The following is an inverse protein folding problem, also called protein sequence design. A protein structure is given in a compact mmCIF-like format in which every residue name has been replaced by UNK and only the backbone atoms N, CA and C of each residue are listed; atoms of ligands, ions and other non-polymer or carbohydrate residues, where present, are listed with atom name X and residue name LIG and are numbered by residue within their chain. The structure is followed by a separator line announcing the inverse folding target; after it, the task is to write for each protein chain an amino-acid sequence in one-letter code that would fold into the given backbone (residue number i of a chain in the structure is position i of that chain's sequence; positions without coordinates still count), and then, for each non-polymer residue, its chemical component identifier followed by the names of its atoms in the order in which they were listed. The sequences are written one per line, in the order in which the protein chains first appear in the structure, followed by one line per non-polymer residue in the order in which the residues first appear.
data_IF_987978371839
#
_entry.id   IF_987978371839
#
_cell.length_a   1.000
_cell.length_b   1.000
_cell.length_c   1.000
_cell.angle_alpha   90.00
_cell.angle_beta   90.00
_cell.angle_gamma   90.00
#
_symmetry.space_group_name_H-M   'P 1'
#
loop_
_entity.id
_entity.type
_entity.pdbx_description
1 polymer ?
#
# COMPACT_ATOMS: atom_id res chain seq x y z
N UNK A 1 26.21 0.85 2.11
CA UNK A 1 25.38 1.57 2.90
C UNK A 1 24.61 2.36 1.79
N UNK A 2 23.87 2.46 0.86
CA UNK A 2 22.60 3.13 0.30
C UNK A 2 21.62 4.09 1.87
N UNK A 3 22.28 5.16 2.05
CA UNK A 3 21.54 5.92 2.83
C UNK A 3 20.33 6.53 2.45
N UNK A 4 19.50 5.61 3.05
CA UNK A 4 17.93 5.70 3.39
C UNK A 4 17.64 6.87 3.70
N UNK A 5 16.73 7.36 2.82
CA UNK A 5 16.23 8.87 2.75
C UNK A 5 15.15 9.37 3.90
N UNK A 6 14.55 8.33 4.46
CA UNK A 6 14.28 8.14 5.80
C UNK A 6 13.76 6.86 6.02
N UNK A 7 14.45 7.25 7.89
CA UNK A 7 14.61 6.25 8.78
C UNK A 7 13.97 6.40 9.85
N UNK A 8 13.41 4.94 9.86
CA UNK A 8 12.74 5.05 12.05
C UNK A 8 13.47 4.27 12.68
N UNK A 9 13.83 4.33 13.88
CA UNK A 9 14.90 3.47 14.72
C UNK A 9 14.44 3.52 15.79
N UNK A 10 14.09 1.94 16.29
CA UNK A 10 13.41 2.07 17.42
C UNK A 10 12.49 2.54 17.89
N UNK A 11 11.24 3.11 17.04
CA UNK A 11 10.48 3.97 17.96
C UNK A 11 9.54 3.33 18.35
N UNK A 12 8.84 4.12 19.74
CA UNK A 12 7.73 3.18 20.50
C UNK A 12 6.84 4.67 21.02
N UNK A 13 5.80 3.94 20.80
CA UNK A 13 4.86 4.84 21.37
C UNK A 13 3.61 3.90 22.19
N UNK A 14 3.57 4.65 23.28
CA UNK A 14 1.76 4.32 24.17
C UNK A 14 0.97 5.27 24.45
N UNK A 15 -0.56 4.82 25.13
CA UNK A 15 -0.97 5.73 25.38
C UNK A 15 -1.44 5.02 26.79
N UNK A 16 -0.98 5.93 27.70
CA UNK A 16 -1.30 5.41 29.34
C UNK A 16 -0.41 3.83 29.10
N UNK A 17 -1.18 2.81 29.33
CA UNK A 17 -0.65 1.48 29.82
C UNK A 17 -0.88 0.80 28.65
N UNK A 18 -1.39 1.26 27.53
CA UNK A 18 -1.53 0.80 26.26
C UNK A 18 -0.81 1.03 25.55
N UNK A 19 0.68 0.06 24.68
CA UNK A 19 1.64 0.18 23.51
C UNK A 19 1.11 0.10 22.39
N UNK A 20 0.81 1.21 21.67
CA UNK A 20 0.29 1.25 20.23
C UNK A 20 1.89 0.73 19.43
N UNK A 21 2.66 1.39 19.16
CA UNK A 21 4.09 1.12 18.52
C UNK A 21 5.26 0.63 19.65
N UNK A 22 5.96 -0.76 19.23
CA UNK A 22 6.93 -1.19 19.88
C UNK A 22 8.47 -1.54 18.85
N UNK A 23 9.43 -0.77 19.57
CA UNK A 23 10.74 -0.70 18.71
C UNK A 23 10.79 -1.26 17.23
N UNK A 24 9.84 -0.10 16.53
CA UNK A 24 9.30 0.17 14.97
C UNK A 24 10.29 0.44 14.08
N UNK A 25 11.34 -0.45 13.65
CA UNK A 25 12.40 0.09 12.22
C UNK A 25 11.64 -0.09 11.16
N UNK A 26 11.86 1.26 10.31
CA UNK A 26 11.67 0.98 8.70
C UNK A 26 12.60 1.75 8.19
N UNK A 27 13.13 1.67 6.74
CA UNK A 27 14.42 2.31 6.10
C UNK A 27 13.42 2.58 4.50
N UNK A 28 12.99 3.79 4.35
CA UNK A 28 12.84 3.99 3.32
C UNK A 28 13.50 4.96 2.18
N UNK A 29 13.05 4.64 0.71
CA UNK A 29 14.03 5.10 -0.42
C UNK A 29 13.58 6.39 -1.02
N UNK A 30 14.03 7.29 -1.13
CA UNK A 30 13.39 8.75 -2.19
C UNK A 30 12.87 7.83 -3.35
N UNK A 31 11.91 8.03 -3.21
CA UNK A 31 10.75 7.93 -4.48
C UNK A 31 10.05 6.51 -4.41
N UNK A 32 10.62 5.76 -3.29
CA UNK A 32 9.53 4.62 -3.03
C UNK A 32 8.20 4.86 -2.57
N UNK A 33 6.79 4.15 -3.33
CA UNK A 33 6.20 4.78 -2.96
C UNK A 33 5.79 3.14 -1.90
N UNK A 34 5.59 3.46 -0.33
CA UNK A 34 6.06 2.66 0.66
C UNK A 34 4.36 2.58 1.48
N UNK A 35 3.93 1.33 1.64
CA UNK A 35 2.97 0.82 2.23
C UNK A 35 2.74 0.16 3.69
N UNK A 36 2.21 0.49 4.44
CA UNK A 36 2.04 0.54 5.93
C UNK A 36 0.87 -0.33 5.99
N UNK A 37 0.85 -1.42 6.00
CA UNK A 37 -0.49 -2.66 5.71
C UNK A 37 -0.72 -3.18 7.38
N UNK A 38 -1.89 -3.44 7.92
CA UNK A 38 -2.06 -4.09 9.04
C UNK A 38 -3.70 -3.69 9.47
N UNK A 39 -4.38 -4.77 10.38
CA UNK A 39 -5.50 -4.60 10.99
C UNK A 39 -5.78 -3.00 11.24
N UNK A 40 -7.03 -3.02 11.81
CA UNK A 40 -8.10 -1.84 12.15
C UNK A 40 -7.05 -1.74 13.85
N UNK A 41 -6.85 -1.19 14.19
CA UNK A 41 -6.20 -0.80 15.89
C UNK A 41 -4.88 -0.93 16.06
N UNK A 42 -3.72 -1.47 14.88
CA UNK A 42 -2.37 -2.29 14.65
C UNK A 42 -1.69 -1.26 14.86
N UNK A 43 -1.89 -0.03 15.03
CA UNK A 43 -1.12 1.69 14.82
C UNK A 43 -0.58 2.15 13.88
N UNK A 44 -1.03 2.10 12.70
CA UNK A 44 -0.51 2.62 11.59
C UNK A 44 -0.96 4.12 11.56
N UNK A 45 -1.87 4.48 11.82
CA UNK A 45 -2.48 5.98 11.90
C UNK A 45 -1.22 6.62 13.05
N UNK A 46 -0.82 6.00 14.20
CA UNK A 46 0.00 6.81 15.01
C UNK A 46 1.23 6.81 14.29
N UNK A 47 1.44 5.85 13.70
CA UNK A 47 2.76 5.94 13.00
C UNK A 47 3.06 7.24 11.93
N UNK A 48 2.00 7.10 11.66
CA UNK A 48 2.12 8.13 10.12
C UNK A 48 2.54 9.77 11.16
N UNK A 49 1.85 9.74 11.92
CA UNK A 49 1.50 10.85 12.71
C UNK A 49 2.35 10.87 13.78
N UNK A 50 3.62 10.09 14.05
CA UNK A 50 4.64 10.19 14.44
C UNK A 50 5.78 11.07 13.60
N UNK A 51 5.47 10.39 12.10
CA UNK A 51 6.63 10.38 11.39
C UNK A 51 6.31 12.14 11.05
N UNK A 52 5.02 12.75 10.63
CA UNK A 52 4.51 14.07 10.82
C UNK A 52 4.63 14.77 11.71
N UNK A 53 5.34 13.81 12.90
CA UNK A 53 5.24 14.91 14.33
C UNK A 53 4.14 15.47 14.79
N UNK A 54 2.92 15.22 15.05
CA UNK A 54 1.45 15.41 14.94
C UNK A 54 1.27 14.69 16.31
N UNK A 55 1.64 12.96 16.59
CA UNK A 55 1.84 12.51 17.71
C UNK A 55 3.73 12.40 18.23
N UNK A 56 4.03 12.97 18.94
CA UNK A 56 4.78 12.65 20.26
C UNK A 56 5.19 11.15 20.46
N UNK A 57 6.36 10.50 19.79
CA UNK A 57 6.68 8.89 20.25
C UNK A 57 8.13 9.16 21.47
N UNK A 58 7.16 8.03 22.33
CA UNK A 58 8.15 7.88 23.54
C UNK A 58 9.48 7.83 23.81
N UNK A 59 9.89 6.90 22.77
CA UNK A 59 11.58 6.23 22.07
C UNK A 59 11.38 5.91 20.86
N UNK A 60 12.98 6.16 20.46
CA UNK A 60 13.47 6.02 19.94
C UNK A 60 14.02 7.22 18.56
N UNK A 61 14.27 7.59 17.25
CA UNK A 61 14.22 8.49 16.50
C UNK A 61 14.34 8.17 15.02
N UNK A 62 13.60 9.74 14.24
CA UNK A 62 13.48 9.33 13.17
C UNK A 62 14.17 10.24 11.99
N UNK A 63 14.71 9.76 11.36
CA UNK A 63 16.08 10.55 10.12
C UNK A 63 15.40 10.96 9.12
N UNK A 64 15.29 12.03 8.91
CA UNK A 64 15.30 12.33 7.53
C UNK A 64 16.39 13.10 6.52
N UNK A 65 17.02 12.09 4.94
CA UNK A 65 18.09 12.93 4.47
C UNK A 65 19.45 12.93 5.64
N UNK A 66 19.23 11.44 6.30
CA UNK A 66 20.79 11.48 7.06
C UNK A 66 20.95 12.65 8.52
N UNK A 67 19.95 13.27 8.77
CA UNK A 67 19.62 13.80 9.90
C UNK A 67 18.33 13.54 11.33
N UNK A 68 18.90 13.60 12.15
CA UNK A 68 18.10 13.59 13.15
C UNK A 68 16.35 14.42 12.76
N UNK A 69 15.60 13.97 12.87
CA UNK A 69 14.34 15.34 12.63
C UNK A 69 13.88 15.94 14.06
N UNK A 70 14.19 17.25 13.98
CA UNK A 70 13.22 17.88 14.90
C UNK A 70 12.26 18.71 13.87
N UNK A 71 11.16 18.44 14.78
CA UNK A 71 9.86 18.67 13.94
C UNK A 71 9.28 20.31 13.46
N UNK A 72 10.77 21.20 13.28
CA UNK A 72 10.46 22.25 12.70
C UNK A 72 9.48 22.91 11.72
N UNK A 73 9.58 23.92 11.17
CA UNK A 73 9.01 24.51 10.16
C UNK A 73 9.61 24.11 8.64
N UNK A 74 10.89 23.90 8.47
CA UNK A 74 11.19 23.28 7.26
C UNK A 74 10.75 21.43 7.18
N UNK A 75 10.92 20.52 8.49
CA UNK A 75 10.19 19.37 8.13
C UNK A 75 9.65 19.49 7.71
N UNK A 76 8.23 20.17 8.04
CA UNK A 76 6.89 20.30 7.98
C UNK A 76 6.86 20.69 6.50
N UNK A 77 7.68 21.69 6.01
CA UNK A 77 7.46 21.86 4.67
C UNK A 77 7.79 21.11 3.33
N UNK A 78 8.92 19.83 4.05
CA UNK A 78 9.14 18.91 3.25
C UNK A 78 8.07 17.45 3.23
N UNK A 79 7.59 17.56 4.48
CA UNK A 79 6.69 16.39 4.92
C UNK A 79 5.31 16.52 5.06
N UNK A 80 4.65 16.84 4.18
CA UNK A 80 2.94 16.96 3.78
C UNK A 80 2.12 15.21 3.87
N UNK A 81 0.94 15.81 4.81
CA UNK A 81 0.04 14.66 4.66
C UNK A 81 -1.42 14.95 4.57
N UNK A 82 -1.76 13.44 3.49
CA UNK A 82 -2.95 13.72 3.23
C UNK A 82 -3.74 13.21 4.12
N UNK A 83 -4.99 12.98 4.75
CA UNK A 83 -5.83 12.80 6.38
C UNK A 83 -7.29 12.00 5.49
N UNK A 84 -7.30 10.85 6.65
CA UNK A 84 -8.73 10.47 6.01
C UNK A 84 -9.89 10.97 5.52
N UNK A 85 -10.00 12.06 6.22
CA UNK A 85 -10.61 12.69 6.14
C UNK A 85 -10.81 14.00 5.42
N UNK A 86 -10.79 14.55 4.35
CA UNK A 86 -10.38 15.78 3.22
C UNK A 86 -10.00 17.07 4.14
N UNK A 87 -10.58 17.07 5.21
CA UNK A 87 -10.03 18.65 6.11
C UNK A 87 -10.26 19.31 5.22
N UNK A 88 -11.39 19.94 3.92
CA UNK A 88 -11.68 20.88 4.08
C UNK A 88 -12.29 21.85 4.17
N UNK A 89 -12.31 23.32 4.08
CA UNK A 89 -12.47 24.08 5.00
C UNK A 89 -13.90 24.75 4.29
N UNK A 90 -15.40 24.44 4.70
CA UNK A 90 -16.37 24.56 4.02
C UNK A 90 -16.85 26.02 3.53
N UNK A 91 -16.05 26.99 4.01
CA UNK A 91 -16.44 28.47 3.83
C UNK A 91 -15.10 28.96 2.69
N UNK A 92 -14.83 28.29 2.26
CA UNK A 92 -13.71 28.40 1.26
C UNK A 92 -13.72 27.76 -0.39
N UNK A 93 -13.47 28.49 -0.83
CA UNK A 93 -13.72 27.72 -2.32
C UNK A 93 -12.45 27.04 -2.46
N UNK A 94 -12.33 26.01 -4.04
CA UNK A 94 -11.67 24.80 -3.58
C UNK A 94 -10.19 25.66 -3.77
N UNK A 95 -10.26 26.96 -4.71
CA UNK A 95 -8.42 27.55 -4.74
C UNK A 95 -8.42 28.12 -3.16
N UNK A 96 -9.02 28.48 -2.74
CA UNK A 96 -8.70 28.85 -1.36
C UNK A 96 -8.36 27.91 -0.26
N UNK A 97 -8.63 26.82 -0.70
CA UNK A 97 -8.74 25.19 0.29
C UNK A 97 -7.19 24.94 -0.10
N UNK A 98 -6.62 25.37 -1.41
CA UNK A 98 -5.65 24.88 -1.68
C UNK A 98 -3.92 25.82 -1.20
N UNK A 99 -4.67 27.22 -1.37
CA UNK A 99 -3.87 28.58 -0.95
C UNK A 99 -3.52 28.26 0.33
N UNK A 100 -4.04 27.81 1.16
CA UNK A 100 -4.36 27.77 2.55
C UNK A 100 -3.14 27.55 2.94
N UNK A 101 -2.07 26.37 2.71
CA UNK A 101 -0.60 25.81 2.88
C UNK A 101 0.51 26.86 2.61
N UNK A 102 0.19 27.59 1.21
CA UNK A 102 1.28 28.59 1.17
C UNK A 102 0.65 29.66 1.59
N UNK A 103 -0.14 30.14 2.19
CA UNK A 103 -0.58 31.15 3.35
C UNK A 103 0.06 30.81 4.21
N UNK A 104 -0.18 29.63 5.11
CA UNK A 104 0.99 28.97 6.34
C UNK A 104 2.87 29.46 6.19
N UNK A 105 3.07 29.16 4.97
CA UNK A 105 4.67 28.99 4.44
C UNK A 105 5.12 30.69 4.05
N UNK A 106 3.89 31.73 3.55
CA UNK A 106 4.19 33.33 3.05
C UNK A 106 4.71 33.38 1.86
N UNK A 107 4.02 32.39 0.91
CA UNK A 107 4.50 32.13 -0.68
C UNK A 107 3.75 32.99 -1.38
N UNK A 108 4.61 33.77 -1.93
CA UNK A 108 4.00 34.98 -2.78
C UNK A 108 3.30 34.72 -3.66
N UNK A 109 3.95 33.26 -4.39
CA UNK A 109 3.12 32.93 -5.69
C UNK A 109 2.15 31.81 -5.31
N UNK A 110 1.37 31.64 -4.21
CA UNK A 110 1.03 30.46 -3.86
C UNK A 110 -0.51 30.75 -4.68
N UNK A 111 -1.06 31.87 -5.15
CA UNK A 111 -2.32 32.09 -6.29
C UNK A 111 -1.99 31.00 -7.29
N UNK A 112 -0.72 31.17 -8.07
CA UNK A 112 -0.37 29.91 -9.21
C UNK A 112 -0.19 29.55 -9.04
N UNK A 113 0.50 28.75 -8.23
CA UNK A 113 0.57 27.33 -7.57
C UNK A 113 -0.03 26.46 -7.42
N UNK A 114 -1.28 27.35 -6.69
CA UNK A 114 -2.74 26.59 -6.56
C UNK A 114 -3.53 26.32 -7.83
N UNK A 115 -3.59 26.88 -8.03
CA UNK A 115 -3.99 27.03 -10.07
C UNK A 115 -3.19 25.51 -10.63
N UNK A 116 -2.04 25.94 -10.46
CA UNK A 116 -1.11 24.94 -11.05
C UNK A 116 -1.66 23.57 -10.80
N UNK A 117 -1.14 23.74 -8.95
CA UNK A 117 -1.58 22.54 -8.49
C UNK A 117 -3.10 21.49 -8.80
N UNK A 118 -4.05 22.38 -8.82
CA UNK A 118 -5.25 22.02 -8.95
C UNK A 118 -5.57 21.64 -10.59
N UNK A 119 -4.71 22.01 -11.33
CA UNK A 119 -4.83 21.48 -12.69
C UNK A 119 -4.22 19.91 -13.36
N UNK A 120 -3.33 20.32 -12.29
CA UNK A 120 -2.33 18.87 -12.08
C UNK A 120 -2.83 17.47 -11.78
N UNK A 121 -4.06 17.97 -10.87
CA UNK A 121 -4.88 17.06 -10.30
C UNK A 121 -6.57 16.72 -11.09
N UNK A 122 -6.45 17.74 -12.31
CA UNK A 122 -7.81 17.59 -12.76
C UNK A 122 -8.76 18.42 -12.75
N UNK A 123 -8.63 19.56 -12.11
CA UNK A 123 -9.88 20.26 -11.23
C UNK A 123 -9.68 21.81 -12.12
N UNK A 124 -8.86 21.71 -13.01
CA UNK A 124 -9.10 23.42 -13.32
C UNK A 124 -10.33 24.14 -13.95
N UNK A 125 -11.22 23.24 -14.12
CA UNK A 125 -12.81 23.76 -13.74
C UNK A 125 -13.92 24.18 -12.51
N UNK A 126 -12.74 23.92 -11.11
CA UNK A 126 -13.52 23.90 -9.81
C UNK A 126 -13.02 25.00 -9.14
N UNK A 127 -11.98 25.71 -9.60
CA UNK A 127 -11.24 26.70 -8.70
C UNK A 127 -12.34 27.74 -7.94
N UNK A 128 -13.20 27.94 -8.51
CA UNK A 128 -14.53 29.03 -7.16
C UNK A 128 -15.55 27.77 -7.21
N UNK A 129 -15.31 27.14 -6.85
CA UNK A 129 -16.39 25.46 -6.32
C UNK A 129 -16.10 25.68 -4.81
N UNK A 130 -16.81 25.24 -3.75
CA UNK A 130 -17.23 25.40 -2.59
C UNK A 130 -16.94 23.70 -2.31
N UNK A 131 -16.45 23.01 -1.27
CA UNK A 131 -16.09 21.77 -1.33
C UNK A 131 -17.59 20.80 -1.14
N UNK A 132 -19.02 21.59 -0.75
CA UNK A 132 -20.07 21.12 -0.76
C UNK A 132 -20.35 20.50 -2.35
N UNK A 133 -20.11 21.28 -3.00
CA UNK A 133 -19.84 20.72 -4.83
C UNK A 133 -19.50 19.82 -5.39
N UNK A 134 -18.94 18.86 -4.44
CA UNK A 134 -17.91 18.11 -4.84
C UNK A 134 -17.90 16.85 -5.05
N UNK A 135 -18.12 15.97 -5.25
CA UNK A 135 -17.20 14.83 -5.03
C UNK A 135 -16.55 14.05 -4.20
N UNK A 136 -16.92 13.22 -3.80
CA UNK A 136 -15.79 12.53 -2.71
C UNK A 136 -14.10 12.42 -3.05
N UNK A 137 -14.09 11.99 -4.26
CA UNK A 137 -13.14 12.05 -5.24
C UNK A 137 -12.49 13.34 -6.00
N UNK A 138 -13.67 14.55 -6.20
CA UNK A 138 -12.67 15.71 -5.89
C UNK A 138 -12.66 16.14 -5.09
N UNK A 139 -13.27 16.13 -3.91
CA UNK A 139 -12.70 16.62 -2.32
C UNK A 139 -11.16 16.09 -2.11
N UNK A 140 -10.95 14.95 -2.60
CA UNK A 140 -9.45 14.01 -2.44
C UNK A 140 -8.39 14.62 -3.14
N UNK A 141 -8.63 15.23 -4.34
CA UNK A 141 -8.34 15.47 -5.35
C UNK A 141 -7.87 16.84 -4.57
N UNK A 142 -8.32 17.49 -4.51
CA UNK A 142 -8.32 18.95 -3.55
C UNK A 142 -7.38 18.93 -1.96
N UNK A 143 -7.58 17.88 -1.79
CA UNK A 143 -6.59 17.44 -0.24
C UNK A 143 -5.00 17.26 -0.48
N UNK A 144 -4.86 16.50 -1.69
CA UNK A 144 -3.94 16.11 -2.58
C UNK A 144 -3.33 17.50 -3.43
N UNK A 145 -3.94 18.51 -3.84
CA UNK A 145 -3.42 19.50 -4.75
C UNK A 145 -2.56 20.56 -3.44
N UNK A 146 -3.62 20.67 -2.32
CA UNK A 146 -3.29 21.30 -1.03
C UNK A 146 -1.86 20.74 -0.39
N UNK A 147 -1.78 19.31 -0.29
CA UNK A 147 -0.45 18.87 0.39
C UNK A 147 0.49 19.41 -0.37
N UNK A 148 0.24 19.71 -1.60
CA UNK A 148 1.55 19.62 -2.95
C UNK A 148 2.06 21.19 -2.56
N UNK A 149 1.12 22.34 -2.55
CA UNK A 149 1.53 23.02 -1.96
C UNK A 149 2.62 23.83 -1.26
N UNK A 150 3.35 22.52 -0.18
CA UNK A 150 4.82 23.03 0.42
C UNK A 150 5.49 22.71 -0.28
N UNK A 151 5.60 21.88 -1.87
CA UNK A 151 6.49 21.04 -2.52
C UNK A 151 7.54 19.84 -1.70
N UNK A 152 6.72 19.12 -1.03
CA UNK A 152 6.98 18.36 -0.23
C UNK A 152 7.87 17.09 -1.13
N UNK A 153 9.33 16.53 0.24
CA UNK A 153 9.52 15.45 -0.79
C UNK A 153 9.16 13.97 -0.38
N UNK A 154 8.24 14.22 0.67
CA UNK A 154 7.54 13.10 1.48
C UNK A 154 6.22 13.46 1.15
N UNK A 155 5.37 12.89 0.78
CA UNK A 155 3.44 12.82 1.07
C UNK A 155 3.41 11.35 2.04
N UNK A 156 2.47 11.71 3.27
CA UNK A 156 1.88 10.67 3.82
C UNK A 156 0.21 10.53 3.59
N UNK A 157 -0.36 9.46 3.82
CA UNK A 157 -1.20 9.45 3.16
C UNK A 157 -2.22 8.46 4.08
N UNK A 158 -2.78 8.79 4.81
CA UNK A 158 -3.74 8.35 6.51
C UNK A 158 -4.72 7.62 5.67
N UNK A 159 -5.07 6.27 5.33
CA UNK A 159 -6.37 5.78 4.00
C UNK A 159 -6.99 6.72 3.57
N UNK A 160 -6.13 7.72 2.70
CA UNK A 160 -7.15 8.60 2.39
C UNK A 160 -7.90 8.08 0.76
N UNK A 161 -7.92 6.72 0.89
CA UNK A 161 -9.33 6.20 -0.07
C UNK A 161 -10.07 5.15 0.52
N UNK A 162 -10.13 4.89 1.77
CA UNK A 162 -11.01 4.76 2.49
C UNK A 162 -12.58 4.91 2.56
N UNK A 163 -13.18 5.80 2.51
CA UNK A 163 -14.27 6.89 2.03
C UNK A 163 -14.58 6.78 0.46
N UNK A 164 -14.21 5.95 -0.63
CA UNK A 164 -14.34 6.47 -1.89
C UNK A 164 -14.83 4.70 -1.94
N UNK A 165 -15.73 5.10 -3.34
CA UNK A 165 -16.32 4.01 -3.91
C UNK A 165 -14.65 2.98 -5.32
N UNK A 166 -15.04 2.00 -5.63
CA UNK A 166 -13.46 1.51 -6.36
C UNK A 166 -13.09 1.91 -7.41
N UNK A 167 -13.74 2.53 -8.10
CA UNK A 167 -13.60 3.44 -9.23
C UNK A 167 -12.70 4.77 -8.91
N UNK A 168 -13.67 5.64 -7.99
CA UNK A 168 -12.56 6.65 -7.50
C UNK A 168 -11.41 6.11 -6.66
N UNK A 169 -11.65 5.21 -5.93
CA UNK A 169 -10.26 4.99 -5.99
C UNK A 169 -9.23 4.43 -6.62
N UNK A 170 -9.62 3.72 -7.53
CA UNK A 170 -8.91 3.45 -8.34
C UNK A 170 -8.08 4.51 -9.15
N UNK A 171 -8.76 5.92 -9.25
CA UNK A 171 -8.68 7.08 -10.25
C UNK A 171 -7.73 7.82 -8.96
N UNK A 172 -7.42 7.47 -8.09
CA UNK A 172 -6.72 8.52 -7.08
C UNK A 172 -5.14 7.99 -6.88
N UNK A 173 -5.48 6.52 -6.64
CA UNK A 173 -4.53 5.90 -6.82
C UNK A 173 -3.66 6.01 -7.93
N UNK A 174 -3.62 6.20 -9.37
CA UNK A 174 -3.23 6.50 -10.44
C UNK A 174 -2.47 7.85 -10.29
N UNK A 175 -3.44 8.71 -10.15
CA UNK A 175 -3.13 10.01 -9.86
C UNK A 175 -1.58 10.07 -8.62
N UNK A 176 -1.91 9.27 -7.90
CA UNK A 176 -1.08 9.64 -6.89
C UNK A 176 0.23 8.74 -7.14
N UNK A 177 0.20 7.67 -8.20
CA UNK A 177 1.34 7.44 -8.96
C UNK A 177 2.07 7.89 -10.09
N UNK A 178 1.15 8.46 -11.12
CA UNK A 178 1.93 10.05 -11.40
C UNK A 178 2.47 10.97 -10.83
N UNK A 179 2.09 11.24 -9.69
CA UNK A 179 2.56 12.17 -9.02
C UNK A 179 4.00 11.98 -8.16
N UNK A 180 3.86 11.14 -8.20
CA UNK A 180 4.90 9.99 -7.48
C UNK A 180 6.24 9.82 -8.70
N UNK A 181 6.15 9.46 -9.97
CA UNK A 181 6.92 9.74 -10.99
C UNK A 181 7.13 11.00 -11.15
N UNK A 182 6.25 11.71 -11.98
CA UNK A 182 6.26 13.04 -12.68
C UNK A 182 7.31 13.86 -11.50
N UNK A 183 7.05 14.16 -10.12
CA UNK A 183 7.74 15.10 -9.00
C UNK A 183 9.06 14.71 -8.54
N UNK A 184 8.97 13.19 -8.46
CA UNK A 184 9.86 12.47 -7.50
C UNK A 184 9.80 12.39 -6.50
N UNK A 185 7.85 12.01 -5.70
CA UNK A 185 8.06 12.32 -4.45
C UNK A 185 7.96 10.89 -4.02
N UNK A 186 8.32 10.68 -2.48
CA UNK A 186 8.43 9.21 -1.81
C UNK A 186 6.71 9.89 -0.86
N UNK A 187 6.46 8.74 -1.12
CA UNK A 187 4.80 8.25 -0.84
C UNK A 187 4.94 7.29 0.62
N UNK A 188 4.21 7.63 1.82
CA UNK A 188 4.45 6.69 2.58
C UNK A 188 2.96 6.40 2.63
N UNK A 189 1.81 5.54 2.65
CA UNK A 189 0.57 5.27 2.75
C UNK A 189 -0.07 4.18 3.41
N UNK A 190 -0.93 4.43 4.41
CA UNK A 190 -1.33 3.35 4.95
C UNK A 190 -2.60 2.66 4.28
N UNK A 191 -2.95 1.40 4.69
CA UNK A 191 -4.23 0.89 4.49
C UNK A 191 -4.35 -0.32 4.87
N UNK A 192 -5.64 -1.35 5.06
CA UNK A 192 -5.96 -2.32 5.55
C UNK A 192 -6.30 -2.83 4.34
N UNK A 193 -6.00 -2.57 3.21
CA UNK A 193 -6.25 -3.38 1.86
C UNK A 193 -5.20 -3.97 1.20
N UNK A 194 -5.40 -4.94 0.87
CA UNK A 194 -4.26 -5.00 -0.32
C UNK A 194 -4.30 -4.79 -1.27
N UNK A 195 -5.33 -5.10 -2.10
CA UNK A 195 -5.54 -4.45 -3.20
C UNK A 195 -5.02 -2.76 -3.78
N UNK A 196 -4.84 -2.23 -2.67
CA UNK A 196 -4.77 -0.87 -2.60
C UNK A 196 -3.42 -0.96 -2.72
N UNK A 197 -2.59 -1.39 -1.43
CA UNK A 197 -1.27 -1.74 -1.39
C UNK A 197 -0.15 -1.94 -2.93
N UNK A 198 -1.20 -3.26 -3.24
CA UNK A 198 -0.56 -3.92 -4.46
C UNK A 198 -0.25 -3.15 -5.87
N UNK A 199 -1.54 -2.13 -5.66
CA UNK A 199 -1.80 -1.44 -7.26
C UNK A 199 -0.90 -0.03 -7.23
N UNK A 200 -0.06 0.39 -6.43
CA UNK A 200 0.77 1.63 -6.20
C UNK A 200 2.17 1.68 -5.78
N UNK A 201 1.97 0.60 -4.65
CA UNK A 201 3.29 0.11 -3.70
C UNK A 201 4.30 -0.38 -4.30
N UNK A 202 5.60 -0.31 -3.75
CA UNK A 202 6.52 -0.71 -4.40
C UNK A 202 7.21 -1.78 -2.85
N UNK A 203 7.06 -1.19 -1.84
CA UNK A 203 7.48 -1.80 -0.69
C UNK A 203 6.28 -1.59 0.26
N UNK A 204 6.36 -2.57 1.35
CA UNK A 204 5.33 -2.89 2.58
C UNK A 204 6.32 -3.38 3.46
N UNK A 205 5.18 -3.03 4.16
CA UNK A 205 5.57 -3.04 5.94
C UNK A 205 4.20 -3.74 6.20
N UNK A 206 4.20 -4.75 7.13
CA UNK A 206 3.05 -5.30 7.68
C UNK A 206 3.00 -4.59 9.53
N UNK A 207 2.27 -4.25 9.87
CA UNK A 207 1.89 -3.64 11.05
C UNK A 207 1.15 -4.76 12.16
N UNK A 208 1.43 -5.32 12.98
CA UNK A 208 0.45 -6.25 14.29
C UNK A 208 1.00 -6.15 15.19
N UNK A 209 0.03 -6.11 16.65
CA UNK A 209 0.59 -5.91 17.98
C UNK A 209 1.65 -5.14 18.27
N UNK A 210 1.66 -3.57 17.59
CA UNK A 210 2.00 -2.71 17.64
C UNK A 210 3.92 -2.53 17.17
N UNK A 211 3.82 -4.31 16.05
CA UNK A 211 5.12 -4.42 15.77
C UNK A 211 5.30 -4.27 14.00
N UNK A 212 6.39 -3.89 13.39
CA UNK A 212 6.32 -4.67 12.10
C UNK A 212 6.72 -6.11 12.41
N UNK A 213 5.75 -6.88 11.62
CA UNK A 213 5.81 -8.62 11.87
C UNK A 213 6.87 -9.04 10.05
N UNK A 214 6.52 -8.01 9.28
CA UNK A 214 7.01 -8.56 7.50
C UNK A 214 7.20 -6.99 7.04
N UNK A 215 8.13 -6.74 6.13
CA UNK A 215 8.69 -5.87 5.69
C UNK A 215 9.54 -6.29 4.35
N UNK A 216 9.22 -5.63 3.41
CA UNK A 216 9.53 -6.00 1.84
C UNK A 216 9.18 -5.39 0.76
N UNK A 217 9.97 -5.98 -0.64
CA UNK A 217 8.94 -5.49 -1.70
C UNK A 217 8.05 -6.29 -1.62
N UNK A 218 6.61 -5.01 -2.08
CA UNK A 218 4.98 -5.81 -2.51
C UNK A 218 5.17 -7.05 -2.93
N UNK A 219 5.70 -7.26 -4.22
CA UNK A 219 5.59 -8.23 -4.94
C UNK A 219 5.72 -9.53 -4.25
N UNK A 220 7.66 -9.44 -3.80
CA UNK A 220 7.76 -10.94 -2.74
C UNK A 220 6.90 -11.44 -1.56
N UNK A 221 6.14 -10.29 -0.66
CA UNK A 221 5.66 -9.99 0.21
C UNK A 221 3.52 -10.80 0.09
N UNK A 222 3.32 -10.41 -1.49
CA UNK A 222 1.92 -10.96 -2.29
C UNK A 222 2.47 -12.54 -2.03
N UNK A 223 3.96 -13.02 -2.92
CA UNK A 223 3.67 -14.03 -3.53
C UNK A 223 4.12 -15.20 -2.51
N UNK A 224 4.95 -14.49 -1.63
CA UNK A 224 5.64 -15.49 -0.22
C UNK A 224 5.48 -14.51 1.18
N UNK A 225 4.04 -14.37 1.81
CA UNK A 225 4.15 -14.28 2.45
C UNK A 225 4.59 -15.20 4.16
N UNK A 226 5.73 -14.69 4.68
CA UNK A 226 6.11 -15.67 5.73
C UNK A 226 5.56 -15.68 7.22
N UNK A 227 4.52 -14.46 7.60
CA UNK A 227 3.73 -14.65 8.81
C UNK A 227 2.37 -15.06 8.84
N UNK A 228 1.25 -15.39 9.71
CA UNK A 228 0.16 -15.73 9.66
C UNK A 228 -0.49 -14.70 9.12
N UNK A 229 -0.09 -13.66 9.63
CA UNK A 229 -1.01 -12.12 9.38
C UNK A 229 -1.08 -11.70 8.08
N UNK A 230 0.49 -11.63 7.61
CA UNK A 230 0.55 -11.60 6.54
C UNK A 230 -0.38 -12.56 5.59
N UNK A 231 -0.44 -13.67 5.78
CA UNK A 231 -1.27 -14.36 5.08
C UNK A 231 -2.78 -14.57 5.09
N UNK A 232 -3.08 -14.32 6.64
CA UNK A 232 -4.57 -13.41 6.58
C UNK A 232 -4.65 -12.53 5.87
N UNK A 233 -3.85 -11.42 5.98
CA UNK A 233 -4.28 -10.49 4.94
C UNK A 233 -4.34 -10.76 3.59
N UNK A 234 -3.72 -10.91 3.04
CA UNK A 234 -3.46 -11.42 1.49
C UNK A 234 -4.75 -12.66 1.07
N UNK A 235 -4.73 -13.42 1.37
CA UNK A 235 -5.71 -14.70 1.60
C UNK A 235 -7.42 -14.55 2.47
N UNK A 236 -7.82 -13.41 2.56
CA UNK A 236 -8.73 -13.14 3.68
C UNK A 236 -9.92 -12.95 2.40
N UNK A 237 -10.52 -13.74 2.87
CA UNK A 237 -11.98 -13.77 2.43
C UNK A 237 -12.20 -14.68 0.99
N UNK A 238 -10.83 -15.51 0.40
CA UNK A 238 -11.19 -16.19 -0.47
C UNK A 238 -10.87 -17.16 -0.83
N UNK A 239 -10.22 -17.92 0.52
CA UNK A 239 -9.84 -19.39 0.59
C UNK A 239 -10.50 -19.64 2.23
N UNK A 240 -11.79 -20.46 2.19
CA UNK A 240 -12.66 -21.07 3.29
C UNK A 240 -12.01 -22.57 3.51
N UNK A 241 -11.42 -22.29 4.20
CA UNK A 241 -10.74 -23.60 4.40
C UNK A 241 -11.62 -24.61 6.03
N UNK A 242 -12.69 -23.99 5.96
CA UNK A 242 -13.51 -24.92 7.19
C UNK A 242 -13.89 -26.10 7.01
N UNK A 243 -13.02 -26.71 7.63
CA UNK A 243 -13.38 -28.71 8.22
C UNK A 243 -12.46 -29.32 6.76
N UNK A 244 -11.81 -29.20 6.30
CA UNK A 244 -10.93 -30.02 5.27
C UNK A 244 -9.05 -30.12 5.39
N UNK A 245 -8.48 -31.21 6.24
CA UNK A 245 -7.52 -31.85 5.80
C UNK A 245 -6.64 -32.32 4.98
N UNK A 246 -7.47 -31.49 3.60
CA UNK A 246 -6.95 -31.66 2.26
C UNK A 246 -5.33 -30.88 1.97
N UNK A 247 -4.68 -31.50 1.62
CA UNK A 247 -3.43 -30.98 1.01
C UNK A 247 -3.74 -29.98 -0.65
N UNK A 248 -3.30 -28.99 -0.36
CA UNK A 248 -3.65 -27.97 -1.29
C UNK A 248 -2.07 -27.91 -2.11
N UNK A 249 -2.38 -27.70 -2.95
CA UNK A 249 -1.31 -27.29 -4.34
C UNK A 249 -1.05 -25.69 -4.22
N UNK A 250 -0.25 -25.25 -3.85
CA UNK A 250 0.48 -23.54 -4.24
C UNK A 250 1.24 -23.53 -5.72
N UNK A 251 0.78 -22.93 -6.88
CA UNK A 251 1.50 -22.45 -7.95
C UNK A 251 1.89 -21.16 -8.13
N UNK A 252 2.95 -20.48 -8.71
CA UNK A 252 3.32 -19.16 -8.11
C UNK A 252 4.24 -18.91 -9.28
N UNK A 253 3.33 -17.82 -10.33
CA UNK A 253 3.68 -16.96 -11.40
C UNK A 253 4.69 -16.00 -10.83
N UNK A 254 5.94 -16.06 -11.81
CA UNK A 254 6.73 -15.22 -10.95
C UNK A 254 7.26 -13.50 -12.64
N UNK A 255 6.05 -14.35 -13.50
CA UNK A 255 6.44 -13.41 -14.73
C UNK A 255 7.33 -14.09 -16.03
N UNK A 256 7.32 -15.54 -15.59
CA UNK A 256 8.24 -16.39 -16.18
C UNK A 256 7.04 -17.58 -17.42
N UNK A 257 5.92 -17.32 -16.59
CA UNK A 257 5.05 -18.33 -17.32
C UNK A 257 3.62 -17.64 -18.30
N UNK A 258 4.16 -17.76 -19.63
CA UNK A 258 3.47 -17.53 -20.68
C UNK A 258 2.51 -18.17 -21.52
N UNK A 259 1.99 -18.89 -20.69
CA UNK A 259 0.86 -19.75 -20.94
C UNK A 259 -0.36 -20.81 -20.06
N UNK A 260 -1.57 -21.43 -20.70
CA UNK A 260 -2.31 -21.80 -20.10
C UNK A 260 -2.36 -22.81 -19.18
N UNK A 261 -1.44 -22.25 -17.97
CA UNK A 261 -1.01 -23.64 -17.17
C UNK A 261 -2.00 -24.97 -16.77
N UNK A 262 -3.69 -24.27 -16.48
CA UNK A 262 -4.83 -25.29 -16.20
C UNK A 262 -5.49 -25.64 -17.35
N UNK A 263 -5.30 -25.34 -18.26
CA UNK A 263 -6.26 -25.85 -19.60
C UNK A 263 -4.70 -26.82 -20.24
N UNK A 264 -3.34 -26.71 -19.98
CA UNK A 264 -2.23 -27.49 -20.25
C UNK A 264 -2.55 -28.32 -19.05
N UNK A 265 -2.86 -28.55 -18.16
CA UNK A 265 -2.39 -29.75 -16.87
C UNK A 265 -3.59 -30.66 -17.29
N UNK A 266 -5.21 -30.07 -17.59
CA UNK A 266 -6.39 -31.03 -17.72
C UNK A 266 -5.95 -31.29 -18.99
N UNK A 267 -5.27 -30.67 -20.26
CA UNK A 267 -5.34 -31.67 -21.48
C UNK A 267 -3.86 -32.67 -21.61
N UNK A 268 -2.89 -32.21 -21.14
CA UNK A 268 -1.45 -33.16 -21.31
C UNK A 268 -1.90 -34.15 -19.75
N UNK A 269 -2.13 -34.03 -18.64
CA UNK A 269 -2.23 -35.18 -17.73
C UNK A 269 -3.58 -35.97 -17.15
N UNK A 270 -4.59 -35.22 -18.27
CA UNK A 270 -5.69 -35.86 -18.09
C UNK A 270 -6.51 -35.51 -16.53
N UNK A 271 -6.01 -34.51 -15.95
CA UNK A 271 -6.73 -34.02 -14.46
C UNK A 271 -7.32 -32.97 -14.61
N UNK A 272 -8.62 -33.28 -13.80
CA UNK A 272 -9.46 -32.49 -13.25
C UNK A 272 -9.08 -31.71 -12.04
N UNK A 273 -8.81 -29.98 -12.20
CA UNK A 273 -8.00 -29.30 -10.89
C UNK A 273 -9.53 -28.61 -9.97
N UNK A 274 -9.51 -28.65 -9.28
CA UNK A 274 -10.57 -27.34 -8.33
C UNK A 274 -9.70 -26.46 -7.96
N UNK A 275 -9.80 -25.05 -8.71
CA UNK A 275 -9.14 -24.02 -8.40
C UNK A 275 -9.61 -23.80 -6.86
N UNK A 276 -9.09 -23.36 -5.92
CA UNK A 276 -9.78 -22.60 -4.41
C UNK A 276 -9.09 -21.17 -3.97
N UNK A 277 -8.36 -20.77 -4.97
CA UNK A 277 -7.94 -19.44 -4.85
C UNK A 277 -7.22 -19.37 -6.26
N UNK A 278 -6.92 -18.24 -7.17
CA UNK A 278 -6.73 -17.79 -8.11
C UNK A 278 -6.68 -15.90 -7.91
N UNK A 279 -5.23 -15.64 -7.72
CA UNK A 279 -5.17 -14.22 -8.31
C UNK A 279 -4.03 -13.90 -8.96
N UNK A 280 -4.02 -13.35 -9.89
CA UNK A 280 -2.90 -12.85 -11.31
C UNK A 280 -3.30 -11.24 -11.27
N UNK A 281 -1.93 -10.52 -11.33
CA UNK A 281 -1.88 -9.27 -12.06
C UNK A 281 -0.58 -9.17 -12.81
N UNK A 282 -0.88 -8.28 -13.74
CA UNK A 282 0.20 -8.15 -15.33
C UNK A 282 1.21 -6.30 -14.76
N UNK A 283 2.11 -6.73 -14.25
CA UNK A 283 3.01 -5.75 -13.92
C UNK A 283 4.37 -5.80 -15.15
N UNK A 284 4.89 -4.64 -15.95
CA UNK A 284 5.44 -4.68 -16.98
C UNK A 284 5.37 -5.64 -17.99
N UNK A 285 4.15 -5.92 -18.63
CA UNK A 285 4.12 -6.78 -19.27
C UNK A 285 4.06 -8.33 -18.61
N UNK A 286 4.39 -8.52 -17.87
CA UNK A 286 4.88 -9.99 -17.37
C UNK A 286 3.60 -10.29 -15.93
N UNK A 287 2.61 -11.51 -16.33
CA UNK A 287 1.71 -12.13 -15.40
C UNK A 287 2.92 -12.79 -13.98
N UNK A 288 2.23 -11.92 -13.09
CA UNK A 288 2.74 -12.66 -11.48
C UNK A 288 1.54 -12.48 -10.93
N UNK A 289 1.38 -13.61 -10.13
CA UNK A 289 0.12 -14.26 -9.60
C UNK A 289 0.34 -15.79 -8.85
N UNK A 290 -0.87 -15.84 -8.49
CA UNK A 290 -1.15 -17.43 -7.63
C UNK A 290 -2.05 -18.16 -7.85
N UNK A 291 -1.73 -19.48 -7.84
CA UNK A 291 -3.09 -20.48 -8.53
C UNK A 291 -3.01 -21.14 -6.87
N UNK A 292 -4.35 -21.78 -6.18
CA UNK A 292 -4.33 -22.76 -4.98
C UNK A 292 -5.24 -24.06 -5.59
N UNK A 293 -4.64 -24.93 -5.98
CA UNK A 293 -5.82 -25.98 -6.11
C UNK A 293 -5.55 -27.04 -5.26
N UNK A 294 -6.60 -27.52 -4.96
CA UNK A 294 -6.90 -28.92 -4.28
C UNK A 294 -6.36 -30.14 -4.63
N UNK A 295 -5.64 -30.68 -4.05
CA UNK A 295 -4.69 -31.96 -4.76
C UNK A 295 -5.61 -32.82 -5.31
N UNK A 296 -5.46 -33.77 -6.13
CA UNK A 296 -5.91 -34.83 -6.37
C UNK A 296 -6.25 -36.11 -5.50
N UNK A 297 -7.42 -36.77 -5.37
CA UNK A 297 -7.24 -37.71 -4.61
C UNK A 297 -6.24 -38.68 -4.68
N UNK A 298 -6.51 -39.05 -6.06
CA UNK A 298 -5.73 -40.42 -6.55
C UNK A 298 -4.29 -40.21 -6.55
N UNK A 299 -3.50 -41.07 -6.16
CA UNK A 299 -1.63 -41.15 -5.85
C UNK A 299 -0.85 -41.13 -7.50
N UNK A 300 -1.70 -41.49 -8.14
CA UNK A 300 -0.86 -41.36 -9.69
C UNK A 300 -1.25 -40.15 -10.17
N UNK A 301 -2.12 -39.40 -10.20
CA UNK A 301 -2.66 -38.03 -10.68
C UNK A 301 -2.08 -36.87 -9.80
N UNK A 302 -1.50 -36.59 -8.53
CA UNK A 302 -0.93 -36.36 -7.67
C UNK A 302 0.78 -36.52 -8.75
N UNK A 303 0.86 -37.67 -8.63
CA UNK A 303 2.30 -37.93 -9.30
C UNK A 303 2.51 -37.78 -10.68
N UNK A 304 1.95 -37.89 -11.39
CA UNK A 304 1.53 -36.81 -13.42
C UNK A 304 1.77 -35.58 -12.89
N UNK A 305 0.76 -35.01 -11.61
CA UNK A 305 1.08 -33.53 -12.04
C UNK A 305 2.19 -33.02 -11.25
N UNK A 306 2.50 -33.26 -10.48
CA UNK A 306 4.29 -33.32 -10.33
C UNK A 306 5.05 -33.45 -10.87
N UNK A 307 5.51 -34.61 -11.74
CA UNK A 307 6.19 -34.62 -13.22
C UNK A 307 5.53 -33.57 -14.02
N UNK A 308 4.69 -32.83 -14.09
CA UNK A 308 4.13 -32.00 -15.28
C UNK A 308 4.98 -30.83 -14.55
N UNK A 309 4.87 -29.98 -13.53
CA UNK A 309 5.01 -28.94 -12.91
C UNK A 309 6.60 -29.25 -13.15
N UNK A 310 7.26 -29.81 -12.92
CA UNK A 310 8.86 -29.82 -12.93
C UNK A 310 9.72 -30.09 -14.46
N UNK A 311 8.85 -30.85 -15.02
CA UNK A 311 9.24 -31.06 -16.66
C UNK A 311 8.86 -29.49 -17.34
N UNK A 312 7.71 -28.37 -16.91
CA UNK A 312 7.60 -27.19 -17.51
C UNK A 312 8.22 -25.85 -16.30
N UNK A 313 9.14 -26.58 -15.45
CA UNK A 313 9.72 -25.46 -14.25
C UNK A 313 8.82 -24.56 -13.96
N UNK A 314 7.65 -25.13 -13.46
CA UNK A 314 6.44 -24.23 -12.69
C UNK A 314 6.76 -24.33 -11.20
N UNK A 315 6.70 -23.16 -10.42
CA UNK A 315 7.50 -23.07 -9.61
C UNK A 315 5.69 -23.46 -8.37
N UNK A 316 6.10 -24.34 -7.74
CA UNK A 316 5.02 -24.75 -6.89
C UNK A 316 5.45 -25.33 -5.53
N UNK A 317 4.67 -25.35 -4.42
CA UNK A 317 4.26 -25.80 -3.16
C UNK A 317 3.17 -26.13 -2.93
N UNK A 318 3.67 -27.52 -2.30
CA UNK A 318 2.31 -28.46 -1.54
C UNK A 318 2.26 -28.10 -0.21
N UNK A 319 1.02 -26.84 0.33
CA UNK A 319 0.72 -26.51 1.55
C UNK A 319 -0.65 -27.44 2.29
N UNK A 320 -0.76 -26.95 3.79
CA UNK A 320 -2.08 -27.50 4.36
C UNK A 320 -2.98 -25.91 4.30
N UNK A 321 -3.89 -27.30 4.10
CA UNK A 321 -5.54 -25.96 4.16
C UNK A 321 -4.98 -25.28 5.95
N UNK A 322 -4.83 -25.75 6.51
CA UNK A 322 -4.49 -24.60 7.70
C UNK A 322 -3.69 -23.72 7.51
N UNK A 323 -2.69 -23.76 6.58
CA UNK A 323 -1.68 -22.63 6.25
C UNK A 323 -2.21 -21.66 5.82
N UNK A 324 -3.73 -21.53 5.57
CA UNK A 324 -4.34 -19.97 4.90
C UNK A 324 -5.64 -19.86 6.13
N UNK A 325 -6.30 -20.40 7.13
CA UNK A 325 -6.92 -20.31 8.21
C UNK A 325 -6.60 -19.28 9.35
#
# INVERSE_FOLDING_TARGET
MENSFLQIKNLSKSFGNHKVLSNINLNINKKDVYGILGLSGAGKSTLIRCINGLEKFDDGEIIFKGEKVTFNREYRKNVAMIFQQFNLLDQRTVLKNVELAGELFNDPDRHEKAKKYLELVGLSDKFNSYPSQLSGGQKQRVAIARALMSEPEVLLSDEATSALDPDTTNQVLTLLKELNQKLGLTIIMISHQMDVIEKICNKVAIIDNAKIVEAGETQEIFLYPKTEISKKIIYSGHINTESDDSKLLKVIFNGELDTPLIANIVQDCNIVLSVIYADSKVVNDRVYGQLIFKMPADIDDVNKLRKYLELNKVHYKEVDASEFS
#
